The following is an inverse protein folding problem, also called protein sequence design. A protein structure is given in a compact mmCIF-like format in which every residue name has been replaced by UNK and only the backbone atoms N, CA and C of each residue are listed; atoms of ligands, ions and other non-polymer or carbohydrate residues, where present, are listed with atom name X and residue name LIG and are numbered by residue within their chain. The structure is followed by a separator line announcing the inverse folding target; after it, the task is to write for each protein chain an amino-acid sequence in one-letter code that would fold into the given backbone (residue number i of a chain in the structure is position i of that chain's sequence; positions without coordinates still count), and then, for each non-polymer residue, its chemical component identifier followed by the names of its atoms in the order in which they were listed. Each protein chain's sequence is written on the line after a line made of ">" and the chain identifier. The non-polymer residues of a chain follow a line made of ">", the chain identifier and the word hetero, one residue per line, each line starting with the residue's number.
data_IF_186505187196
#
_entry.id   IF_186505187196
#
_cell.length_a   1.000
_cell.length_b   1.000
_cell.length_c   1.000
_cell.angle_alpha   90.00
_cell.angle_beta   90.00
_cell.angle_gamma   90.00
#
_symmetry.space_group_name_H-M   'P 1'
#
loop_
_entity.id
_entity.type
_entity.pdbx_description
1 polymer ?
#
# COMPACT_ATOMS: atom_id res chain seq x y z
N UNK A 1 15.76 -14.09 6.59
CA UNK A 1 14.22 -13.20 6.42
C UNK A 1 13.44 -14.12 6.03
N UNK A 2 12.34 -14.61 6.61
CA UNK A 2 10.76 -15.41 5.08
C UNK A 2 10.72 -14.45 4.32
N UNK A 3 10.62 -15.74 2.87
CA UNK A 3 10.20 -15.11 1.51
C UNK A 3 8.58 -14.27 1.85
N UNK A 4 8.72 -13.54 1.61
CA UNK A 4 7.09 -12.60 0.92
C UNK A 4 6.37 -13.62 0.10
N UNK A 5 5.66 -14.30 0.67
CA UNK A 5 4.58 -15.28 -0.20
C UNK A 5 3.90 -14.14 -1.06
N UNK A 6 3.96 -14.45 -2.70
CA UNK A 6 3.23 -14.37 -3.29
C UNK A 6 1.45 -15.03 -3.51
N UNK A 7 0.58 -14.71 -3.18
CA UNK A 7 -0.73 -15.03 -2.80
C UNK A 7 -1.89 -15.16 -4.09
N UNK A 8 -2.56 -15.24 -4.09
CA UNK A 8 -3.77 -15.47 -5.39
C UNK A 8 -5.20 -15.45 -4.55
N UNK A 9 -5.80 -14.41 -5.46
CA UNK A 9 -7.34 -14.11 -5.72
C UNK A 9 -8.02 -14.21 -6.43
N UNK A 10 -9.26 -14.00 -6.48
CA UNK A 10 -10.75 -14.05 -7.44
C UNK A 10 -11.13 -12.75 -6.99
N UNK A 11 -11.35 -11.32 -7.92
CA UNK A 11 -11.78 -10.48 -7.94
C UNK A 11 -12.46 -10.08 -8.81
N UNK A 12 -13.82 -10.12 -9.06
CA UNK A 12 -14.88 -10.06 -9.94
C UNK A 12 -14.85 -10.84 -11.49
N UNK A 13 -14.58 -11.79 -11.03
CA UNK A 13 -14.24 -13.18 -12.01
C UNK A 13 -12.42 -13.06 -12.52
N UNK A 14 -11.76 -12.23 -12.51
CA UNK A 14 -10.45 -12.14 -12.96
C UNK A 14 -9.52 -12.54 -11.39
N UNK A 15 -8.54 -13.19 -11.88
CA UNK A 15 -7.68 -13.74 -11.37
C UNK A 15 -6.37 -13.30 -11.00
N UNK A 16 -6.32 -12.56 -10.15
CA UNK A 16 -4.93 -11.62 -9.40
C UNK A 16 -4.10 -12.35 -8.74
N UNK A 17 -2.37 -12.30 -8.72
CA UNK A 17 -1.84 -12.23 -8.09
C UNK A 17 -1.09 -11.16 -7.28
N UNK A 18 -0.88 -11.36 -5.54
CA UNK A 18 -0.09 -10.17 -4.91
C UNK A 18 0.52 -10.58 -4.09
N UNK A 19 1.51 -9.42 -3.58
CA UNK A 19 2.22 -9.57 -2.63
C UNK A 19 2.31 -8.46 -1.33
N UNK A 20 2.64 -8.40 -0.37
CA UNK A 20 2.67 -6.93 0.67
C UNK A 20 4.23 -6.98 0.67
N UNK A 21 5.05 -6.03 1.05
CA UNK A 21 6.35 -5.68 1.28
C UNK A 21 5.82 -4.29 2.50
N UNK A 22 7.02 -4.11 3.25
CA UNK A 22 6.82 -3.20 4.47
C UNK A 22 8.23 -1.77 3.16
N UNK A 23 7.90 -0.95 3.54
CA UNK A 23 8.52 0.32 3.02
C UNK A 23 9.51 0.73 4.23
N UNK A 24 8.87 1.03 5.18
CA UNK A 24 8.95 1.71 6.32
C UNK A 24 8.13 1.45 7.52
N UNK A 25 7.70 2.29 8.72
CA UNK A 25 7.00 1.64 9.88
C UNK A 25 5.63 2.00 9.96
N UNK A 26 5.50 3.09 8.97
CA UNK A 26 4.33 3.99 8.71
C UNK A 26 3.40 3.81 7.13
N UNK A 27 4.33 2.48 6.35
CA UNK A 27 3.63 2.09 4.73
C UNK A 27 4.28 0.71 4.63
N UNK A 28 3.11 0.22 3.65
CA UNK A 28 3.60 -1.18 3.29
C UNK A 28 3.15 -0.69 1.26
N UNK A 29 3.73 -1.45 0.87
CA UNK A 29 3.25 -1.58 -0.62
C UNK A 29 2.74 -2.61 -1.10
N UNK A 30 1.75 -2.83 -1.56
CA UNK A 30 0.67 -4.19 -2.29
C UNK A 30 1.45 -4.33 -3.49
N UNK A 31 1.70 -5.15 -4.00
CA UNK A 31 2.12 -5.32 -5.89
C UNK A 31 1.16 -6.10 -6.04
N UNK A 32 0.61 -6.11 -7.11
CA UNK A 32 -0.43 -6.76 -7.95
C UNK A 32 -0.48 -7.07 -9.08
N UNK A 33 -0.65 -8.04 -10.33
CA UNK A 33 -0.57 -8.91 -10.88
C UNK A 33 -2.08 -9.39 -11.80
N UNK A 34 -2.14 -9.40 -12.92
CA UNK A 34 -2.88 -10.35 -13.39
C UNK A 34 -2.32 -11.91 -13.15
N UNK A 35 -3.10 -12.82 -13.50
CA UNK A 35 -2.59 -14.29 -13.41
C UNK A 35 -2.03 -14.72 -14.52
N UNK A 36 -0.89 -14.84 -14.44
CA UNK A 36 -0.04 -15.08 -15.62
C UNK A 36 0.87 -13.72 -16.38
N UNK A 37 0.74 -12.98 -15.99
CA UNK A 37 1.31 -11.39 -16.31
C UNK A 37 2.76 -11.73 -15.44
N UNK A 38 3.88 -11.27 -16.60
CA UNK A 38 4.71 -11.16 -15.60
C UNK A 38 5.20 -9.94 -14.92
N UNK A 39 4.67 -8.74 -15.68
CA UNK A 39 4.83 -7.46 -15.51
C UNK A 39 3.38 -6.90 -14.27
N UNK A 40 4.35 -6.37 -13.07
CA UNK A 40 3.06 -5.80 -12.37
C UNK A 40 2.10 -4.85 -12.81
N UNK A 41 0.88 -5.22 -12.88
CA UNK A 41 -0.42 -3.72 -13.09
C UNK A 41 -0.20 -2.50 -11.97
N UNK A 42 0.19 -3.17 -10.95
CA UNK A 42 0.65 -1.86 -9.97
C UNK A 42 1.10 -1.84 -8.43
N UNK A 43 1.84 -0.68 -8.24
CA UNK A 43 2.41 -0.86 -6.65
C UNK A 43 1.72 0.26 -6.20
N UNK A 44 1.05 -0.24 -4.85
CA UNK A 44 0.19 0.63 -4.15
C UNK A 44 0.49 0.76 -2.92
N UNK A 45 0.92 1.85 -2.70
CA UNK A 45 1.57 2.05 -1.17
C UNK A 45 0.33 2.57 0.01
N UNK A 46 0.24 1.42 0.58
CA UNK A 46 -0.87 1.57 1.34
C UNK A 46 0.12 2.12 3.31
N UNK A 47 -1.37 3.05 3.88
CA UNK A 47 -0.43 3.39 5.30
C UNK A 47 -0.82 2.41 5.85
N UNK A 48 0.14 1.79 7.05
CA UNK A 48 0.33 0.58 7.74
C UNK A 48 0.65 1.29 9.29
N UNK A 49 0.73 1.13 10.67
CA UNK A 49 1.20 1.60 11.32
C UNK A 49 1.58 0.33 12.41
N UNK A 50 3.11 0.30 12.22
CA UNK A 50 3.68 -0.80 12.74
C UNK A 50 3.46 -0.65 14.32
N UNK A 51 2.50 -1.43 15.09
CA UNK A 51 2.25 -1.20 16.40
C UNK A 51 3.63 -1.93 17.37
N UNK A 52 4.51 -2.14 16.97
CA UNK A 52 5.91 -2.20 17.81
C UNK A 52 6.61 -0.68 17.64
N UNK A 53 6.91 -0.02 16.49
CA UNK A 53 7.39 1.47 16.69
C UNK A 53 6.54 2.59 17.05
N UNK A 54 4.74 2.34 16.60
CA UNK A 54 4.26 3.41 17.09
C UNK A 54 3.20 3.30 18.55
N UNK A 55 3.89 2.14 19.26
CA UNK A 55 3.08 1.79 20.28
C UNK A 55 2.86 2.67 21.30
N UNK A 56 3.89 3.53 21.97
CA UNK A 56 3.68 4.55 23.20
C UNK A 56 2.27 6.04 22.43
N UNK A 57 2.37 5.88 21.12
CA UNK A 57 1.25 6.96 20.61
C UNK A 57 0.56 6.56 20.22
N UNK A 58 0.11 4.89 19.89
CA UNK A 58 -1.00 4.69 19.88
C UNK A 58 -1.59 4.32 21.55
N UNK A 59 -1.50 3.86 22.43
CA UNK A 59 -1.21 4.04 23.64
C UNK A 59 -2.05 5.39 24.38
N UNK A 60 -1.07 6.47 23.84
CA UNK A 60 -1.53 7.64 23.96
C UNK A 60 -3.17 8.36 23.54
N UNK A 61 -2.84 7.72 22.48
CA UNK A 61 -4.19 8.44 21.51
C UNK A 61 -5.45 7.77 22.04
N UNK A 62 -5.26 6.42 22.09
CA UNK A 62 -6.69 5.46 22.83
C UNK A 62 -6.53 5.83 23.76
N UNK A 63 -6.10 6.58 24.94
CA UNK A 63 -6.52 6.93 26.29
C UNK A 63 -6.92 8.22 25.71
N UNK A 64 -6.74 9.33 25.10
CA UNK A 64 -7.12 10.65 25.43
C UNK A 64 -7.44 10.86 24.08
N UNK A 65 -8.05 10.56 23.06
CA UNK A 65 -8.75 10.50 21.95
C UNK A 65 -8.91 9.23 20.85
N UNK A 66 -9.88 8.34 21.63
CA UNK A 66 -9.96 6.87 21.48
C UNK A 66 -11.53 7.10 20.11
N UNK A 67 -12.25 8.37 19.89
CA UNK A 67 -12.34 8.56 18.87
C UNK A 67 -12.05 8.51 17.53
N UNK A 68 -11.00 9.38 17.61
CA UNK A 68 -9.90 9.51 16.84
C UNK A 68 -8.86 8.25 16.16
N UNK A 69 -8.89 7.35 17.10
CA UNK A 69 -7.48 6.63 16.92
C UNK A 69 -7.63 5.90 15.53
N UNK A 70 -8.88 5.61 14.84
CA UNK A 70 -8.75 5.10 13.34
C UNK A 70 -8.78 6.60 12.13
N UNK A 71 -8.95 8.08 12.46
CA UNK A 71 -8.08 8.45 11.83
C UNK A 71 -6.75 8.98 12.09
N UNK A 72 -5.96 8.07 12.70
CA UNK A 72 -4.68 8.49 13.52
C UNK A 72 -4.05 7.36 13.26
N UNK A 73 -4.46 6.15 13.31
CA UNK A 73 -3.69 5.14 12.77
C UNK A 73 -4.39 4.11 11.88
N UNK A 74 -3.79 3.68 11.03
CA UNK A 74 -4.02 2.57 10.09
C UNK A 74 -4.39 0.96 10.74
N UNK A 75 -5.64 0.60 11.29
CA UNK A 75 -6.06 -0.60 12.27
C UNK A 75 -5.85 -2.05 11.49
N UNK A 76 -6.15 -1.23 10.42
CA UNK A 76 -6.29 -2.87 9.66
C UNK A 76 -5.54 -3.44 9.13
N UNK A 77 -5.21 -4.62 9.44
CA UNK A 77 -3.66 -5.29 8.67
C UNK A 77 -4.20 -5.78 7.05
N UNK A 78 -3.40 -5.68 6.36
CA UNK A 78 -3.41 -5.63 4.86
C UNK A 78 -3.56 -7.28 4.86
N UNK A 79 -5.15 -7.38 4.27
CA UNK A 79 -5.87 -8.80 4.37
C UNK A 79 -6.24 -8.85 3.12
N UNK A 80 -7.20 -9.93 2.87
CA UNK A 80 -7.38 -10.05 1.20
C UNK A 80 -8.88 -9.53 1.01
N UNK A 81 -9.16 -9.10 2.19
CA UNK A 81 -10.15 -8.06 1.74
C UNK A 81 -9.71 -7.08 1.12
N UNK A 82 -9.23 -6.18 2.21
CA UNK A 82 -8.83 -5.08 1.72
C UNK A 82 -8.07 -5.06 0.20
N UNK A 83 -7.24 -5.73 -0.54
CA UNK A 83 -6.93 -6.40 -1.42
C UNK A 83 -7.98 -6.45 -2.52
N UNK A 84 -9.03 -6.98 -2.14
CA UNK A 84 -9.90 -7.06 -3.40
C UNK A 84 -10.54 -5.39 -3.45
N UNK A 85 -11.00 -4.82 -2.50
CA UNK A 85 -11.55 -3.57 -2.60
C UNK A 85 -10.26 -2.74 -3.36
N UNK A 86 -9.03 -2.51 -2.79
CA UNK A 86 -7.95 -2.17 -3.89
C UNK A 86 -7.81 -2.60 -5.30
N UNK A 87 -8.00 -3.63 -5.77
CA UNK A 87 -8.54 -4.24 -6.86
C UNK A 87 -9.71 -3.19 -7.99
N UNK A 88 -10.47 -3.60 -6.94
CA UNK A 88 -11.45 -2.58 -7.61
C UNK A 88 -11.78 -1.48 -7.97
N UNK A 89 -11.03 -0.58 -6.59
CA UNK A 89 -10.99 0.64 -7.05
C UNK A 89 -9.96 1.13 -8.20
N UNK A 90 -8.78 0.40 -8.61
CA UNK A 90 -8.17 0.40 -9.51
C UNK A 90 -8.65 0.01 -10.51
N UNK A 91 -9.43 -1.21 -10.77
CA UNK A 91 -10.08 -1.99 -11.58
C UNK A 91 -11.03 -0.44 -12.36
N UNK A 92 -11.84 0.06 -11.76
CA UNK A 92 -13.02 1.39 -11.25
C UNK A 92 -12.68 1.95 -12.67
N UNK A 93 -11.06 2.28 -12.15
CA UNK A 93 -10.75 3.93 -12.84
C UNK A 93 -9.84 3.61 -14.38
N UNK A 94 -9.66 2.19 -14.57
CA UNK A 94 -9.31 1.79 -16.06
C UNK A 94 -7.74 1.73 -15.35
N UNK A 95 -7.25 0.37 -14.95
CA UNK A 95 -5.82 -0.01 -14.96
C UNK A 95 -5.20 0.74 -15.62
N UNK A 96 -4.19 1.35 -14.87
CA UNK A 96 -3.08 2.65 -15.75
C UNK A 96 -1.66 1.71 -14.58
N UNK A 97 -1.12 1.15 -15.61
CA UNK A 97 0.52 1.16 -14.74
C UNK A 97 1.41 1.48 -13.90
N UNK A 98 1.73 1.29 -12.87
CA UNK A 98 2.39 2.51 -12.00
C UNK A 98 2.30 1.91 -10.89
N UNK A 99 3.05 3.29 -10.17
CA UNK A 99 3.00 3.13 -8.32
C UNK A 99 1.40 4.48 -8.13
N UNK A 100 1.26 3.81 -7.40
CA UNK A 100 -0.08 4.81 -6.62
C UNK A 100 0.03 4.89 -4.78
N UNK A 101 -0.32 5.59 -4.57
CA UNK A 101 -0.65 5.94 -2.96
C UNK A 101 -1.95 6.07 -2.95
N UNK A 102 -2.48 5.44 -1.45
CA UNK A 102 -4.01 4.59 -1.49
C UNK A 102 -3.73 6.03 0.00
N UNK A 103 -4.48 7.27 0.18
CA UNK A 103 -4.65 7.93 0.73
C UNK A 103 -6.34 8.81 1.19
N UNK A 104 -6.58 8.02 2.08
CA UNK A 104 -8.05 8.08 2.74
C UNK A 104 -9.32 7.35 2.05
N UNK A 105 -8.48 6.32 1.53
CA UNK A 105 -9.42 5.38 0.56
C UNK A 105 -9.41 5.74 -1.03
N UNK A 106 -8.80 6.84 -1.14
CA UNK A 106 -8.78 7.44 -2.80
C UNK A 106 -7.42 6.85 -2.71
N UNK A 107 -7.12 6.22 -4.85
CA UNK A 107 -6.31 5.99 -4.79
C UNK A 107 -5.74 6.89 -6.00
N UNK A 108 -4.30 7.27 -5.97
CA UNK A 108 -3.90 8.57 -6.34
C UNK A 108 -2.52 8.35 -7.35
N UNK A 109 -1.85 8.46 -8.36
CA UNK A 109 -0.53 8.27 -8.68
C UNK A 109 0.24 8.72 -8.12
N UNK A 110 1.16 7.68 -7.52
CA UNK A 110 2.67 8.28 -6.51
C UNK A 110 3.44 9.39 -7.34
N UNK A 111 3.31 10.49 -6.96
CA UNK A 111 4.22 11.26 -7.83
C UNK A 111 5.50 10.57 -8.03
N UNK A 112 6.17 10.18 -8.92
CA UNK A 112 7.82 10.14 -9.27
C UNK A 112 8.43 10.58 -8.15
N UNK A 113 9.39 10.41 -7.68
CA UNK A 113 10.55 11.67 -7.40
C UNK A 113 11.14 11.88 -8.83
N UNK A 114 11.25 13.20 -8.69
CA UNK A 114 11.21 14.03 -9.49
C UNK A 114 13.12 14.05 -9.59
N UNK A 115 13.52 13.08 -10.68
CA UNK A 115 15.12 12.87 -10.82
C UNK A 115 15.84 13.95 -10.40
N UNK A 116 16.10 14.43 -9.23
CA UNK A 116 16.97 15.34 -9.02
C UNK A 116 18.16 15.53 -10.12
N UNK A 117 18.68 16.00 -11.37
CA UNK A 117 19.76 15.80 -11.93
C UNK A 117 21.07 16.09 -10.43
N UNK A 118 21.40 15.07 -10.52
CA UNK A 118 22.85 15.03 -10.00
C UNK A 118 23.59 16.02 -10.46
N UNK A 119 23.33 17.27 -9.63
CA UNK A 119 24.48 18.67 -10.27
C UNK A 119 25.84 17.96 -10.09
N UNK A 120 26.65 18.67 -11.61
CA UNK A 120 27.82 18.67 -12.03
C UNK A 120 28.52 19.08 -10.80
N UNK A 121 29.06 17.81 -10.29
CA UNK A 121 30.51 17.63 -9.26
C UNK A 121 31.42 18.04 -10.66
N UNK A 122 31.53 19.26 -10.89
CA UNK A 122 32.67 19.82 -11.81
C UNK A 122 33.50 20.73 -10.48
N UNK A 123 34.17 20.48 -9.90
CA UNK A 123 34.93 21.41 -8.79
C UNK A 123 36.35 20.77 -8.48
#
# INVERSE_FOLDING_TARGET
>A
MPKQRVRRIVVDGGIYRWRVRPVDPNWLIVRVWRDGERVPLADLRVPFDDPWVNYPQMLIAARHAPERFDELFAREPVGPGHVADLIRACAGQGWRRGAFEVVEGEIRPLPTPAVRPMLDADG
#
